data_IF_144362521268
#
_entry.id   IF_144362521268
#
_cell.length_a   1.000
_cell.length_b   1.000
_cell.length_c   1.000
_cell.angle_alpha   90.00
_cell.angle_beta   90.00
_cell.angle_gamma   90.00
#
_symmetry.space_group_name_H-M   'P 1'
#
loop_
_entity.id
_entity.type
_entity.pdbx_description
1 polymer ?
#
# COMPACT_ATOMS: atom_id res chain seq x y z
N UNK A 1 -0.65 8.29 -18.77
CA UNK A 1 0.23 6.80 -18.25
C UNK A 1 1.26 7.05 -17.99
N UNK A 2 2.55 7.16 -19.12
CA UNK A 2 4.22 7.07 -19.33
C UNK A 2 4.12 8.63 -18.47
N UNK A 3 3.75 9.63 -18.75
CA UNK A 3 3.39 11.19 -17.92
C UNK A 3 3.69 10.67 -16.69
N UNK A 4 2.92 10.14 -15.61
CA UNK A 4 2.58 9.77 -14.34
C UNK A 4 3.90 9.17 -13.84
N UNK A 5 5.13 8.17 -14.43
CA UNK A 5 5.53 7.19 -13.88
C UNK A 5 7.17 8.37 -13.69
N UNK A 6 6.68 9.05 -15.28
CA UNK A 6 8.08 10.14 -15.34
C UNK A 6 7.96 11.16 -14.05
N UNK A 7 6.80 11.68 -13.22
CA UNK A 7 6.47 12.53 -12.51
C UNK A 7 6.73 11.59 -10.96
N UNK A 8 5.84 10.88 -10.86
CA UNK A 8 6.32 9.92 -9.55
C UNK A 8 7.46 9.67 -9.09
N UNK A 9 8.31 9.04 -9.97
CA UNK A 9 9.78 8.17 -9.25
C UNK A 9 10.54 9.56 -9.19
N UNK A 10 11.24 10.26 -9.94
CA UNK A 10 11.88 11.28 -9.41
C UNK A 10 11.46 12.53 -8.51
N UNK A 11 10.40 12.77 -8.54
CA UNK A 11 9.76 13.61 -7.21
C UNK A 11 10.19 12.79 -5.89
N UNK A 12 9.53 11.40 -5.98
CA UNK A 12 10.01 10.49 -4.53
C UNK A 12 11.40 10.38 -4.15
N UNK A 13 12.22 10.52 -5.08
CA UNK A 13 13.53 10.20 -5.16
C UNK A 13 14.51 11.35 -4.53
N UNK A 14 13.93 12.85 -5.29
CA UNK A 14 14.17 14.08 -4.75
C UNK A 14 13.63 14.28 -3.12
N UNK A 15 12.26 14.01 -3.01
CA UNK A 15 11.40 14.62 -1.72
C UNK A 15 11.00 13.73 -0.95
N UNK A 16 11.29 12.58 -0.93
CA UNK A 16 10.84 11.27 -0.34
C UNK A 16 9.10 11.12 -0.34
N UNK A 17 8.80 12.20 -1.12
CA UNK A 17 7.39 12.42 -1.24
C UNK A 17 6.93 12.18 -2.77
N UNK A 18 5.75 11.02 -3.00
CA UNK A 18 5.48 10.48 -3.99
C UNK A 18 4.08 11.63 -4.20
N UNK A 19 4.56 12.92 -5.32
CA UNK A 19 3.59 13.96 -6.12
C UNK A 19 3.45 13.48 -7.21
N UNK A 20 2.47 13.36 -7.80
CA UNK A 20 1.69 13.68 -9.36
C UNK A 20 0.72 13.96 -9.70
N UNK A 21 0.84 15.39 -10.66
CA UNK A 21 0.09 16.10 -10.66
C UNK A 21 -0.58 16.50 -9.90
N UNK A 22 0.33 17.11 -8.88
CA UNK A 22 -0.30 17.82 -7.37
C UNK A 22 -1.16 16.93 -6.70
N UNK A 23 -1.49 15.66 -6.84
CA UNK A 23 -1.99 14.79 -6.03
C UNK A 23 -0.50 14.13 -5.04
N UNK A 24 -0.96 14.40 -3.44
CA UNK A 24 -0.12 13.90 -2.56
C UNK A 24 -0.42 12.04 -2.47
N UNK A 25 0.43 11.14 -2.64
CA UNK A 25 0.63 9.70 -1.87
C UNK A 25 1.07 9.28 -1.07
N UNK A 26 0.09 9.68 0.15
CA UNK A 26 0.36 9.26 1.49
C UNK A 26 0.65 8.01 1.91
N UNK A 27 2.30 7.57 2.92
CA UNK A 27 2.45 6.81 3.41
C UNK A 27 1.11 5.46 3.94
N UNK A 28 1.12 4.32 4.29
CA UNK A 28 0.05 3.64 4.79
C UNK A 28 0.20 3.99 6.32
N UNK A 29 -1.12 4.36 6.50
CA UNK A 29 -1.09 4.99 8.30
C UNK A 29 -0.88 3.98 9.53
N UNK A 30 -0.72 2.50 8.95
CA UNK A 30 -1.00 1.50 9.74
C UNK A 30 -2.51 0.88 10.64
N UNK A 31 -3.04 1.42 10.11
CA UNK A 31 -4.58 1.64 10.24
C UNK A 31 -5.61 -0.21 9.50
N UNK A 32 -6.34 -0.60 9.62
CA UNK A 32 -7.12 -1.30 9.23
C UNK A 32 -7.81 -0.80 8.20
N UNK A 33 -7.40 0.14 7.56
CA UNK A 33 -7.87 1.13 6.25
C UNK A 33 -6.65 1.15 5.29
N UNK A 34 -6.61 0.68 4.30
CA UNK A 34 -5.75 0.37 3.75
C UNK A 34 -5.71 1.84 2.13
N UNK A 35 -5.30 2.89 2.15
CA UNK A 35 -5.07 3.94 1.51
C UNK A 35 -4.10 3.90 0.72
N UNK A 36 -4.47 3.84 -0.90
CA UNK A 36 -3.90 3.57 -1.58
C UNK A 36 -4.78 5.01 -2.77
N UNK A 37 -3.62 4.96 -4.03
CA UNK A 37 -3.52 6.33 -5.52
C UNK A 37 -3.99 5.22 -6.16
N UNK A 38 -5.13 5.39 -6.57
CA UNK A 38 -6.50 4.88 -7.18
C UNK A 38 -5.83 5.67 -8.97
N UNK A 39 -5.55 4.68 -10.22
CA UNK A 39 -4.97 5.54 -11.34
C UNK A 39 -6.43 4.46 -12.38
N UNK A 40 -7.22 5.62 -12.02
CA UNK A 40 -8.53 5.52 -13.23
C UNK A 40 -7.88 5.29 -15.14
N UNK A 41 -7.17 6.80 -14.85
CA UNK A 41 -6.89 6.98 -15.95
C UNK A 41 -5.45 8.25 -15.88
N UNK A 42 -4.89 8.84 -16.99
CA UNK A 42 -4.09 9.51 -17.26
C UNK A 42 -4.63 10.83 -16.34
N UNK A 43 -5.90 11.61 -16.75
CA UNK A 43 -5.86 12.78 -16.12
C UNK A 43 -7.00 12.41 -14.80
N UNK A 44 -7.16 10.93 -14.55
CA UNK A 44 -8.50 11.12 -13.24
C UNK A 44 -7.50 10.10 -12.25
N UNK A 45 -6.70 10.75 -11.43
CA UNK A 45 -5.84 9.98 -9.84
C UNK A 45 -6.53 10.12 -8.99
N UNK A 46 -6.48 9.70 -7.98
CA UNK A 46 -7.14 9.97 -6.36
C UNK A 46 -6.79 9.20 -5.47
N UNK A 47 -6.83 9.64 -4.46
CA UNK A 47 -6.33 8.71 -3.17
C UNK A 47 -7.44 8.20 -2.61
N UNK A 48 -7.90 6.86 -2.39
CA UNK A 48 -9.05 5.89 -1.70
C UNK A 48 -8.64 4.96 -0.57
N UNK A 49 -9.41 4.67 -0.35
CA UNK A 49 -9.54 3.96 0.68
C UNK A 49 -10.50 2.67 1.58
N UNK A 50 -9.90 1.73 1.51
CA UNK A 50 -10.67 0.41 1.57
C UNK A 50 -10.22 -0.08 2.91
N UNK A 51 -11.61 -0.95 3.22
CA UNK A 51 -10.89 -1.89 4.67
C UNK A 51 -11.36 -3.11 4.23
N UNK A 52 -10.69 -4.13 4.75
CA UNK A 52 -11.20 -5.73 4.85
C UNK A 52 -10.81 -5.66 3.45
N UNK A 53 -9.71 -5.59 2.50
CA UNK A 53 -9.53 -6.04 1.19
C UNK A 53 -8.72 -7.13 1.53
N UNK A 54 -9.24 -7.99 0.20
CA UNK A 54 -9.08 -9.64 -0.05
C UNK A 54 -9.85 -10.45 0.65
N UNK A 55 -10.72 -10.06 1.85
CA UNK A 55 -11.37 -10.70 2.50
C UNK A 55 -10.41 -10.95 4.26
N UNK A 56 -9.41 -9.65 3.89
CA UNK A 56 -8.11 -10.07 5.57
C UNK A 56 -9.20 -10.27 6.99
N UNK A 57 -10.58 -10.41 7.13
CA UNK A 57 -11.19 -10.51 8.07
C UNK A 57 -11.53 -11.68 8.03
N UNK A 58 -11.69 -12.36 6.86
CA UNK A 58 -12.13 -13.51 7.00
C UNK A 58 -10.30 -14.48 6.85
N UNK A 59 -9.47 -14.29 6.54
CA UNK A 59 -8.47 -14.77 6.59
C UNK A 59 -8.21 -14.85 8.20
N UNK A 60 -7.89 -13.38 8.42
CA UNK A 60 -7.69 -13.21 10.06
C UNK A 60 -8.40 -14.08 10.98
N UNK A 61 -9.66 -14.89 10.67
CA UNK A 61 -10.15 -15.92 11.51
C UNK A 61 -10.07 -17.48 11.82
N UNK A 62 -9.29 -17.38 10.43
CA UNK A 62 -8.44 -19.07 10.01
C UNK A 62 -7.65 -19.28 11.13
N UNK A 63 -7.42 -20.65 12.06
CA UNK A 63 -6.39 -20.78 12.60
C UNK A 63 -5.49 -21.08 11.95
N UNK A 64 -4.82 -20.64 11.22
CA UNK A 64 -3.72 -20.53 10.62
C UNK A 64 -2.54 -19.74 11.08
N UNK A 65 -1.52 -21.26 11.76
CA UNK A 65 -0.34 -20.71 12.36
C UNK A 65 0.61 -20.04 12.18
N UNK A 66 0.66 -19.61 11.09
CA UNK A 66 1.68 -19.31 10.06
C UNK A 66 2.51 -18.54 10.83
N UNK A 67 2.11 -17.62 11.81
CA UNK A 67 2.95 -16.36 12.49
C UNK A 67 3.66 -17.22 13.94
N UNK A 68 2.87 -18.53 14.31
CA UNK A 68 3.82 -19.12 15.32
C UNK A 68 4.75 -20.04 14.22
N UNK A 69 4.83 -20.38 13.14
CA UNK A 69 6.13 -21.05 12.34
C UNK A 69 6.89 -20.37 12.08
N UNK A 70 6.65 -19.11 11.84
CA UNK A 70 8.25 -18.23 12.05
C UNK A 70 8.43 -18.09 12.75
N UNK A 71 8.12 -17.47 14.26
CA UNK A 71 8.90 -17.37 14.88
C UNK A 71 9.71 -18.36 15.88
N UNK A 72 8.91 -20.09 15.51
CA UNK A 72 9.92 -21.14 16.28
C UNK A 72 10.68 -21.29 14.97
N UNK A 73 10.92 -20.74 13.80
CA UNK A 73 12.01 -21.27 12.40
C UNK A 73 12.74 -20.35 13.07
N UNK A 74 12.72 -19.21 13.49
CA UNK A 74 13.99 -17.90 13.69
C UNK A 74 14.59 -17.91 15.31
N UNK A 75 13.94 -18.70 16.14
CA UNK A 75 14.60 -19.11 17.25
C UNK A 75 16.19 -20.24 17.25
N UNK A 76 15.64 -20.89 16.19
CA UNK A 76 16.07 -22.39 15.57
C UNK A 76 17.52 -22.46 14.41
N UNK A 77 17.93 -20.68 14.28
CA UNK A 77 18.76 -20.03 13.39
C UNK A 77 19.95 -19.41 14.35
#
# INVERSE_FOLDING_TARGET
MKSIFLQWLPNFAKNKEPIIDGVKWYPVSGTDTLEFLNLKSPDDLFMDGHQNWGAANFWSKLPLKDNEIRERIRDEL
#
